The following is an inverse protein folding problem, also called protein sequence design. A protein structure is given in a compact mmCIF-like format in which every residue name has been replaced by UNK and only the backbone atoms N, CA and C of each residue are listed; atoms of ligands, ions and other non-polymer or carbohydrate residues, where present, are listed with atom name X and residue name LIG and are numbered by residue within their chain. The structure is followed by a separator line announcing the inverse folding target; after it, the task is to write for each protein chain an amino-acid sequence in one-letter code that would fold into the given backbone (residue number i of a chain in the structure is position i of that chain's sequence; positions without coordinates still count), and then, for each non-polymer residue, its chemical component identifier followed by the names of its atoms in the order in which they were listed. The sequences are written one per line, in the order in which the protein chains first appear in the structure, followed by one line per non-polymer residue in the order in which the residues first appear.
data_IF_924728858323
#
_entry.id   IF_924728858323
#
_cell.length_a   1.000
_cell.length_b   1.000
_cell.length_c   1.000
_cell.angle_alpha   90.00
_cell.angle_beta   90.00
_cell.angle_gamma   90.00
#
_symmetry.space_group_name_H-M   'P 1'
#
loop_
_entity.id
_entity.type
_entity.pdbx_description
1 polymer ?
#
# COMPACT_ATOMS: atom_id res chain seq x y z
N UNK A 1 22.48 7.11 14.32
CA UNK A 1 21.85 6.26 14.79
C UNK A 1 20.55 5.60 15.14
N UNK A 2 19.75 5.30 14.21
CA UNK A 2 18.32 5.34 14.24
C UNK A 2 17.83 4.42 14.76
N UNK A 3 16.77 4.02 15.20
CA UNK A 3 15.93 3.23 15.96
C UNK A 3 14.77 3.56 16.65
N UNK A 4 13.62 2.32 15.96
CA UNK A 4 12.27 2.91 15.52
C UNK A 4 11.67 0.94 15.44
N UNK A 5 10.52 1.97 15.71
CA UNK A 5 9.39 0.83 15.59
C UNK A 5 8.14 1.40 15.11
N UNK A 6 7.35 0.89 14.26
CA UNK A 6 6.07 0.79 13.51
C UNK A 6 5.30 -0.89 12.57
N UNK A 7 4.80 -1.09 12.64
CA UNK A 7 4.71 -2.71 12.07
C UNK A 7 4.32 -2.17 10.74
N UNK A 8 4.86 -2.57 9.45
CA UNK A 8 4.92 -2.86 8.17
C UNK A 8 3.81 -4.29 8.36
N UNK A 9 3.04 -4.18 7.53
CA UNK A 9 2.14 -5.22 7.00
C UNK A 9 1.70 -5.38 5.71
N UNK A 10 2.91 -6.71 5.27
CA UNK A 10 2.70 -6.94 3.82
C UNK A 10 1.41 -7.67 3.47
N UNK A 11 1.01 -6.45 2.42
CA UNK A 11 -0.43 -6.99 1.69
C UNK A 11 0.13 -7.56 0.40
N UNK A 12 -0.83 -8.94 0.31
CA UNK A 12 -0.49 -9.80 -1.06
C UNK A 12 -1.70 -9.54 -1.34
N UNK A 13 -1.87 -8.72 -2.07
CA UNK A 13 -3.04 -9.33 -3.06
C UNK A 13 -3.47 -10.41 -4.09
N UNK A 14 -3.79 -11.42 -3.54
CA UNK A 14 -4.64 -12.65 -4.21
C UNK A 14 -5.45 -12.55 -4.40
N UNK A 15 -5.97 -12.94 -5.18
CA UNK A 15 -7.41 -12.79 -6.09
C UNK A 15 -8.94 -12.37 -5.12
N UNK A 16 -7.86 -11.02 -5.28
CA UNK A 16 -9.33 -9.87 -4.43
C UNK A 16 -9.59 -10.06 -2.92
N UNK A 17 -8.34 -10.29 -2.34
CA UNK A 17 -8.16 -10.43 -0.92
C UNK A 17 -6.79 -10.12 -0.61
N UNK A 18 -6.57 -8.91 0.78
CA UNK A 18 -5.13 -8.57 1.27
C UNK A 18 -5.09 -9.45 1.81
N UNK A 19 -3.44 -9.87 2.19
CA UNK A 19 -3.07 -11.15 2.82
C UNK A 19 -2.12 -10.22 3.48
N UNK A 20 -1.86 -9.98 4.74
CA UNK A 20 -0.93 -9.60 5.79
C UNK A 20 -0.02 -10.26 6.51
N UNK A 21 1.17 -9.19 6.53
CA UNK A 21 2.24 -9.88 7.37
C UNK A 21 2.77 -8.73 8.58
N UNK A 22 2.93 -8.67 9.55
CA UNK A 22 3.57 -8.17 10.40
C UNK A 22 5.45 -8.08 10.24
N UNK A 23 5.44 -6.95 10.00
CA UNK A 23 7.28 -6.69 9.77
C UNK A 23 6.96 -5.26 10.62
N UNK A 24 8.47 -4.59 11.51
CA UNK A 24 8.40 -3.40 12.16
C UNK A 24 9.55 -2.62 11.16
N UNK A 25 9.26 -0.82 11.72
CA UNK A 25 9.63 0.28 10.85
C UNK A 25 8.43 0.90 9.87
N UNK A 26 8.27 1.94 9.39
CA UNK A 26 8.68 3.28 10.36
C UNK A 26 7.99 4.84 9.25
N UNK A 27 6.49 4.98 10.27
CA UNK A 27 6.57 6.80 9.75
C UNK A 27 5.92 7.55 10.06
N UNK A 28 6.10 7.38 11.71
CA UNK A 28 5.88 7.84 12.93
C UNK A 28 6.61 9.16 13.38
N UNK A 29 6.85 10.30 13.87
CA UNK A 29 7.87 10.75 14.45
C UNK A 29 7.85 10.23 15.93
N UNK A 30 8.42 9.53 16.72
CA UNK A 30 8.05 9.47 18.27
C UNK A 30 8.40 10.72 18.80
N UNK A 31 8.19 11.45 19.89
CA UNK A 31 8.33 12.64 20.73
C UNK A 31 9.67 12.31 21.37
N UNK A 32 10.95 12.61 21.44
CA UNK A 32 12.73 12.65 21.97
C UNK A 32 12.08 12.49 23.85
N UNK A 33 11.06 13.08 24.39
CA UNK A 33 10.46 12.89 25.60
C UNK A 33 9.65 11.99 25.63
N UNK A 34 8.68 11.42 25.05
CA UNK A 34 7.69 10.46 24.97
C UNK A 34 7.74 9.55 23.94
N UNK A 35 8.34 8.62 24.02
CA UNK A 35 8.85 7.25 23.20
C UNK A 35 7.42 6.45 22.86
N UNK A 36 6.46 6.51 23.78
CA UNK A 36 4.90 6.28 23.62
C UNK A 36 3.74 6.68 22.65
N UNK A 37 4.20 8.01 22.78
CA UNK A 37 3.61 8.96 21.78
C UNK A 37 3.70 9.22 20.23
N UNK A 38 2.64 9.13 19.62
CA UNK A 38 2.90 8.96 18.20
C UNK A 38 2.65 10.56 17.96
N UNK A 39 3.41 11.19 17.06
CA UNK A 39 2.70 12.59 16.42
C UNK A 39 2.14 11.92 14.84
N UNK A 40 1.35 12.46 14.70
CA UNK A 40 0.65 11.58 13.12
C UNK A 40 0.08 12.84 12.39
N UNK A 41 -0.10 13.52 11.12
CA UNK A 41 -0.96 14.16 10.37
C UNK A 41 -2.39 13.10 9.85
N UNK A 42 -3.61 14.04 10.49
CA UNK A 42 -4.72 13.51 10.04
C UNK A 42 -4.82 13.36 8.35
N UNK A 43 -6.31 12.47 8.56
CA UNK A 43 -6.32 12.74 6.99
C UNK A 43 -7.23 14.06 5.99
N UNK A 44 -7.33 15.02 7.03
CA UNK A 44 -7.58 15.97 6.58
C UNK A 44 -6.42 17.28 6.74
N UNK A 45 -5.40 17.12 7.16
CA UNK A 45 -4.01 17.81 6.74
C UNK A 45 -4.05 19.06 7.74
N UNK A 46 -4.73 19.43 8.56
CA UNK A 46 -5.38 20.78 9.26
C UNK A 46 -4.76 21.00 11.19
N UNK A 47 -4.43 19.83 11.16
CA UNK A 47 -4.59 19.60 13.11
C UNK A 47 -3.30 18.46 13.59
N UNK A 48 -2.44 18.28 14.06
CA UNK A 48 -1.29 17.37 14.57
C UNK A 48 -2.17 16.76 15.29
N UNK A 49 -2.38 15.41 15.35
CA UNK A 49 -3.12 14.77 16.44
C UNK A 49 -1.82 13.52 16.87
N UNK A 50 -2.05 13.88 18.48
CA UNK A 50 -0.71 13.42 19.06
C UNK A 50 -1.70 12.18 19.92
N UNK A 51 -1.29 10.37 19.26
CA UNK A 51 -1.53 9.75 20.27
C UNK A 51 -0.74 8.54 20.44
N UNK A 52 -1.21 7.97 21.53
CA UNK A 52 -0.57 6.43 21.74
C UNK A 52 -0.36 5.26 21.09
N UNK A 53 0.89 5.09 20.69
CA UNK A 53 1.21 4.09 19.90
C UNK A 53 0.36 2.56 19.98
N UNK A 54 0.30 2.36 21.51
CA UNK A 54 -0.54 1.44 21.68
C UNK A 54 -2.15 1.76 20.71
N UNK A 55 -2.61 2.63 21.28
CA UNK A 55 -3.60 2.48 21.09
C UNK A 55 -4.00 2.72 19.02
N UNK A 56 -2.96 3.38 18.62
CA UNK A 56 -2.81 2.88 16.96
C UNK A 56 -2.66 1.48 16.32
N UNK A 57 -2.08 0.69 17.02
CA UNK A 57 -1.56 -0.19 16.55
C UNK A 57 -3.19 -1.42 17.20
N UNK A 58 -3.58 -1.37 18.04
CA UNK A 58 -5.35 -1.73 18.42
C UNK A 58 -6.15 -1.98 17.44
N UNK A 59 -6.23 -0.23 17.31
CA UNK A 59 -7.14 -0.19 16.27
C UNK A 59 -6.99 -0.04 15.02
N UNK A 60 -5.79 -0.59 14.23
CA UNK A 60 -4.96 -1.28 12.89
C UNK A 60 -5.55 -2.44 13.07
N UNK A 61 -5.20 -3.35 14.35
CA UNK A 61 -5.24 -4.82 14.53
C UNK A 61 -6.50 -4.73 14.67
N UNK A 62 -7.94 -4.27 14.88
CA UNK A 62 -9.22 -4.53 14.98
C UNK A 62 -9.33 -4.78 13.61
N UNK A 63 -9.22 -3.75 12.91
CA UNK A 63 -9.69 -3.13 11.45
C UNK A 63 -9.02 -5.15 10.66
N UNK A 64 -8.13 -5.26 11.08
CA UNK A 64 -7.59 -6.70 10.37
C UNK A 64 -8.23 -8.05 10.42
N UNK A 65 -8.63 -7.77 12.02
CA UNK A 65 -9.31 -8.62 12.20
C UNK A 65 -10.55 -9.34 11.87
N UNK A 66 -11.30 -8.38 10.87
CA UNK A 66 -11.93 -8.44 9.83
C UNK A 66 -12.06 -9.84 8.47
N UNK A 67 -12.20 -10.68 9.06
CA UNK A 67 -12.12 -12.06 8.50
C UNK A 67 -12.65 -12.34 6.72
N UNK A 68 -13.72 -11.12 7.14
CA UNK A 68 -14.42 -10.97 5.82
C UNK A 68 -13.52 -10.55 4.79
N UNK A 69 -12.63 -9.13 5.27
CA UNK A 69 -12.17 -8.30 4.34
C UNK A 69 -10.54 -9.42 4.24
N UNK A 70 -9.88 -9.38 4.99
CA UNK A 70 -8.54 -9.97 5.25
C UNK A 70 -8.57 -11.03 5.40
N UNK A 71 -7.14 -11.64 5.07
CA UNK A 71 -6.50 -12.77 5.73
C UNK A 71 -5.21 -12.64 5.97
N UNK A 72 -5.33 -13.23 7.32
CA UNK A 72 -3.77 -13.23 7.99
C UNK A 72 -3.18 -14.45 6.91
N UNK A 73 -1.46 -13.99 6.59
CA UNK A 73 -1.36 -15.03 5.92
C UNK A 73 -0.27 -16.36 7.36
N UNK A 74 -0.41 -17.49 7.12
CA UNK A 74 0.49 -18.08 8.18
C UNK A 74 2.08 -18.48 8.11
N UNK A 75 2.52 -18.12 6.77
CA UNK A 75 3.81 -18.46 6.71
C UNK A 75 4.84 -17.47 7.00
N UNK A 76 5.80 -17.50 7.75
CA UNK A 76 7.04 -16.72 8.24
C UNK A 76 7.77 -16.99 7.33
N UNK A 77 8.00 -16.65 5.90
CA UNK A 77 9.25 -16.95 5.22
C UNK A 77 8.74 -15.81 3.85
N UNK A 78 9.33 -14.76 4.12
CA UNK A 78 9.64 -14.08 2.85
C UNK A 78 8.91 -14.27 1.72
N UNK A 79 7.95 -14.00 1.54
CA UNK A 79 7.31 -14.27 0.25
C UNK A 79 7.80 -13.47 -1.04
N UNK A 80 8.04 -12.66 -0.78
CA UNK A 80 8.62 -11.29 -1.88
C UNK A 80 9.20 -11.55 -2.94
N UNK A 81 9.98 -12.95 -2.51
CA UNK A 81 10.69 -13.43 -4.01
C UNK A 81 9.80 -14.66 -4.96
N UNK A 82 8.94 -14.99 -4.13
CA UNK A 82 7.86 -15.61 -4.82
C UNK A 82 7.09 -14.95 -5.49
N UNK A 83 6.47 -13.38 -4.85
CA UNK A 83 5.95 -12.46 -5.49
C UNK A 83 6.31 -12.13 -7.02
N UNK A 84 7.82 -11.50 -6.81
CA UNK A 84 8.40 -10.74 -7.78
C UNK A 84 9.08 -12.55 -8.59
N UNK A 85 9.20 -13.60 -8.43
CA UNK A 85 8.64 -14.69 -9.63
C UNK A 85 8.51 -14.49 -10.74
N UNK A 86 6.29 -14.93 -9.31
CA UNK A 86 5.28 -15.19 -10.10
C UNK A 86 5.06 -13.31 -11.13
N UNK A 87 5.39 -12.50 -10.75
CA UNK A 87 4.75 -11.19 -11.55
C UNK A 87 6.09 -11.22 -12.70
N UNK A 88 7.33 -11.65 -12.59
CA UNK A 88 7.94 -11.92 -13.79
C UNK A 88 7.67 -12.99 -14.45
N UNK A 89 6.73 -14.10 -14.06
CA UNK A 89 6.67 -15.38 -14.75
C UNK A 89 5.76 -14.63 -15.75
N UNK A 90 4.72 -13.97 -15.17
CA UNK A 90 3.18 -13.61 -15.94
C UNK A 90 3.92 -12.40 -16.95
N UNK A 91 4.70 -11.41 -16.90
CA UNK A 91 5.25 -10.72 -17.38
C UNK A 91 6.34 -11.12 -18.99
N UNK A 92 6.75 -12.31 -18.51
CA UNK A 92 7.20 -13.51 -19.65
C UNK A 92 6.57 -13.66 -20.74
N UNK A 93 5.42 -14.23 -19.82
CA UNK A 93 4.05 -14.54 -21.05
C UNK A 93 3.58 -13.66 -21.92
N UNK A 94 3.55 -12.37 -21.34
CA UNK A 94 2.82 -11.14 -22.41
C UNK A 94 3.98 -10.87 -22.98
N UNK A 95 5.27 -10.60 -22.96
CA UNK A 95 6.66 -11.12 -23.50
C UNK A 95 6.22 -11.75 -24.84
N UNK A 96 6.09 -13.32 -24.57
CA UNK A 96 5.94 -14.30 -25.90
C UNK A 96 4.84 -14.13 -26.42
N UNK A 97 3.33 -13.39 -25.87
CA UNK A 97 2.55 -13.05 -26.66
C UNK A 97 2.76 -11.39 -27.85
N UNK A 98 3.86 -11.28 -27.35
CA UNK A 98 4.57 -9.48 -28.32
C UNK A 98 3.58 -8.66 -27.98
N UNK A 99 2.89 -8.54 -26.63
CA UNK A 99 2.31 -7.32 -25.58
C UNK A 99 3.65 -6.44 -24.83
N UNK A 100 4.51 -7.06 -25.01
CA UNK A 100 5.78 -6.39 -24.17
C UNK A 100 7.25 -6.58 -24.90
N UNK A 101 7.87 -5.33 -24.91
CA UNK A 101 9.17 -5.11 -25.91
C UNK A 101 10.13 -6.34 -24.64
N UNK A 102 11.21 -6.54 -25.15
CA UNK A 102 12.30 -6.91 -23.99
C UNK A 102 12.99 -5.77 -23.17
N UNK A 103 12.92 -4.10 -23.54
CA UNK A 103 13.04 -3.17 -22.60
C UNK A 103 12.33 -2.94 -21.76
N UNK A 104 10.77 -3.44 -22.21
CA UNK A 104 9.83 -2.74 -21.25
C UNK A 104 9.95 -4.22 -20.24
N UNK A 105 10.16 -5.35 -20.83
CA UNK A 105 10.43 -6.34 -19.54
C UNK A 105 11.38 -6.03 -18.79
N UNK A 106 12.61 -5.79 -19.03
CA UNK A 106 13.73 -5.34 -18.23
C UNK A 106 13.43 -4.08 -17.55
N UNK A 107 12.62 -2.90 -17.72
CA UNK A 107 12.17 -1.96 -16.65
C UNK A 107 11.36 -2.45 -15.96
N UNK A 108 10.41 -3.43 -16.39
CA UNK A 108 9.32 -4.11 -14.92
C UNK A 108 9.83 -5.40 -14.41
N UNK A 109 11.13 -5.65 -15.03
CA UNK A 109 11.36 -6.29 -13.70
C UNK A 109 12.06 -6.45 -12.60
N UNK A 110 11.65 -5.75 -11.33
CA UNK A 110 12.71 -5.62 -9.98
C UNK A 110 12.70 -6.60 -9.14
N UNK A 111 14.15 -6.61 -8.71
CA UNK A 111 14.90 -7.46 -7.95
C UNK A 111 15.03 -6.52 -6.93
N UNK A 112 14.60 -6.90 -5.40
CA UNK A 112 14.71 -6.83 -4.40
C UNK A 112 14.07 -5.16 -3.44
N UNK A 113 12.40 -5.60 -4.33
CA UNK A 113 11.53 -5.00 -3.73
C UNK A 113 11.08 -5.08 -2.16
N UNK A 114 10.35 -4.09 -1.57
CA UNK A 114 9.86 -3.80 -0.18
C UNK A 114 8.23 -4.02 -0.48
N UNK A 115 7.88 -5.06 0.95
CA UNK A 115 6.68 -5.31 0.95
C UNK A 115 6.10 -3.89 0.98
N UNK A 116 4.44 -4.02 0.50
CA UNK A 116 3.94 -2.92 0.64
C UNK A 116 3.80 -3.02 2.18
N UNK A 117 3.43 -1.33 2.68
CA UNK A 117 3.19 -1.06 3.90
C UNK A 117 1.83 -0.47 4.59
N UNK A 118 1.28 -1.15 5.25
CA UNK A 118 0.33 -0.35 5.66
C UNK A 118 0.51 0.51 7.34
N UNK A 119 -0.03 1.76 7.12
CA UNK A 119 -0.04 2.60 8.28
C UNK A 119 -1.82 3.13 8.23
N UNK A 120 -1.60 3.56 9.23
CA UNK A 120 -3.15 4.07 10.10
C UNK A 120 -3.16 5.78 10.05
N UNK A 121 -3.95 6.41 9.19
CA UNK A 121 -4.49 8.22 9.75
C UNK A 121 -5.64 8.13 10.16
N UNK A 122 -5.54 8.44 11.63
CA UNK A 122 -6.24 8.45 12.29
C UNK A 122 -8.07 10.17 11.46
N UNK A 123 -8.85 9.70 11.85
CA UNK A 123 -9.81 10.69 11.07
C UNK A 123 -10.19 11.39 12.36
N UNK A 124 -9.16 12.69 12.86
CA UNK A 124 -10.20 13.91 13.87
C UNK A 124 -11.54 14.70 13.76
N UNK A 125 -12.21 14.21 13.14
CA UNK A 125 -13.21 14.94 12.53
C UNK A 125 -14.33 14.01 12.13
N UNK A 126 -14.42 13.01 12.65
CA UNK A 126 -15.09 11.68 13.55
C UNK A 126 -15.37 11.42 14.91
N UNK A 127 -16.26 11.19 15.37
CA UNK A 127 -16.61 10.38 16.70
C UNK A 127 -15.65 9.22 16.66
N UNK A 128 -14.88 9.10 18.00
CA UNK A 128 -14.19 8.13 17.78
C UNK A 128 -12.84 7.99 17.69
N UNK A 129 -12.57 9.05 16.60
CA UNK A 129 -10.72 8.95 16.06
C UNK A 129 -10.74 8.14 15.16
N UNK A 130 -11.57 7.36 14.34
CA UNK A 130 -11.10 6.16 13.43
C UNK A 130 -10.16 6.40 12.70
N UNK A 131 -9.43 5.32 12.65
CA UNK A 131 -8.18 5.15 11.89
C UNK A 131 -8.85 4.55 10.38
N UNK A 132 -7.94 5.54 9.49
CA UNK A 132 -8.11 5.27 7.80
C UNK A 132 -7.08 4.02 7.91
N UNK A 133 -6.84 3.17 7.43
CA UNK A 133 -5.66 2.14 6.86
C UNK A 133 -5.44 2.91 5.32
N UNK A 134 -4.10 2.76 4.95
CA UNK A 134 -3.04 3.41 4.08
C UNK A 134 -2.54 1.93 3.60
N UNK A 135 -2.26 1.71 2.22
CA UNK A 135 -1.11 0.68 2.28
C UNK A 135 -0.48 1.42 1.15
N UNK A 136 0.90 1.71 1.82
CA UNK A 136 1.77 1.97 0.72
C UNK A 136 2.64 0.95 -0.07
N UNK A 137 2.26 1.25 -1.14
CA UNK A 137 2.41 0.27 -2.14
C UNK A 137 4.16 0.91 -3.24
N UNK A 138 4.71 1.82 -2.83
CA UNK A 138 6.11 2.30 -3.31
C UNK A 138 7.17 1.74 -2.85
N UNK A 139 8.20 1.23 -4.17
CA UNK A 139 8.88 0.44 -3.84
C UNK A 139 8.04 -0.57 -3.42
N UNK A 140 7.44 -1.25 -4.14
CA UNK A 140 6.89 -2.64 -4.12
C UNK A 140 6.83 -3.16 -5.46
N UNK A 141 6.46 -4.58 -5.65
CA UNK A 141 7.12 -5.77 -7.38
C UNK A 141 5.87 -5.18 -7.54
N UNK A 142 4.61 -4.36 -7.08
CA UNK A 142 3.39 -4.26 -7.54
C UNK A 142 3.42 -2.46 -8.65
N UNK A 143 4.05 -1.83 -7.82
CA UNK A 143 4.29 -0.42 -8.14
C UNK A 143 4.57 -0.27 -10.35
N UNK A 144 5.45 -0.68 -10.22
CA UNK A 144 6.15 -0.76 -11.68
C UNK A 144 5.19 -0.85 -12.58
N UNK A 145 4.56 -2.09 -12.48
CA UNK A 145 3.74 -2.89 -13.54
C UNK A 145 2.39 -2.04 -13.75
N UNK A 146 2.03 -1.76 -12.39
CA UNK A 146 0.59 -1.02 -11.83
C UNK A 146 0.76 0.32 -12.93
N UNK A 147 1.84 0.77 -12.18
CA UNK A 147 2.01 2.21 -13.44
C UNK A 147 2.09 1.94 -15.20
N UNK A 148 3.00 0.99 -15.45
CA UNK A 148 2.83 0.59 -16.69
C UNK A 148 1.74 0.35 -17.28
N UNK A 149 0.73 -0.54 -16.70
CA UNK A 149 -0.75 -0.84 -17.15
C UNK A 149 -1.73 0.28 -16.91
N UNK A 150 -1.13 0.96 -15.90
CA UNK A 150 -2.79 2.07 -16.23
C UNK A 150 -2.17 3.08 -17.05
N UNK A 151 -0.57 3.31 -17.55
CA UNK A 151 0.05 4.24 -19.06
C UNK A 151 -0.88 3.54 -20.11
N UNK A 152 -0.63 1.96 -20.41
CA UNK A 152 -1.59 1.19 -21.48
C UNK A 152 -2.67 1.53 -21.84
N UNK A 153 -3.55 1.71 -20.48
CA UNK A 153 -5.24 1.75 -20.47
C UNK A 153 -5.62 3.19 -20.30
N UNK A 154 -4.62 4.35 -20.62
CA UNK A 154 -5.01 5.84 -20.69
C UNK A 154 -5.20 5.93 -21.44
N UNK A 155 -5.11 5.52 -22.71
CA UNK A 155 -6.28 5.96 -23.99
C UNK A 155 -7.12 5.25 -24.36
N UNK A 156 -7.76 4.15 -23.87
CA UNK A 156 -8.91 3.24 -23.80
C UNK A 156 -9.99 4.62 -22.43
N UNK A 157 -9.06 5.22 -21.62
CA UNK A 157 -10.74 6.01 -20.83
C UNK A 157 -10.66 7.11 -21.50
N UNK A 158 -9.88 7.88 -22.42
CA UNK A 158 -10.30 8.98 -23.27
C UNK A 158 -11.07 8.28 -24.58
N UNK A 159 -11.54 7.08 -24.59
CA UNK A 159 -12.08 7.02 -25.81
C UNK A 159 -13.86 6.42 -25.24
N UNK A 160 -13.39 5.52 -24.50
CA UNK A 160 -14.82 4.96 -23.78
C UNK A 160 -15.73 6.07 -22.98
N UNK A 161 -14.91 6.77 -21.73
CA UNK A 161 -15.66 7.77 -21.51
C UNK A 161 -15.76 9.13 -21.68
N UNK A 162 -16.74 9.56 -22.92
CA UNK A 162 -17.48 10.50 -23.28
C UNK A 162 -17.68 11.09 -22.16
N UNK A 163 -18.21 11.39 -21.21
CA UNK A 163 -18.61 11.56 -19.91
C UNK A 163 -17.42 11.81 -18.74
N UNK A 164 -16.00 11.26 -19.18
CA UNK A 164 -14.84 11.38 -17.77
C UNK A 164 -14.71 12.45 -17.53
N UNK A 165 -14.73 13.35 -16.59
CA UNK A 165 -14.38 14.90 -16.44
C UNK A 165 -12.99 14.41 -15.95
N UNK A 166 -11.83 15.54 -16.36
CA UNK A 166 -10.71 15.64 -15.88
C UNK A 166 -10.19 15.91 -14.09
N UNK A 167 -11.33 16.71 -13.94
CA UNK A 167 -10.91 17.29 -12.45
C UNK A 167 -12.11 17.18 -11.89
N UNK A 168 -12.23 16.78 -11.01
CA UNK A 168 -13.48 17.76 -10.06
C UNK A 168 -14.61 18.71 -10.14
N UNK A 169 -13.69 19.81 -10.32
CA UNK A 169 -13.92 21.02 -10.62
C UNK A 169 -14.75 21.10 -11.85
N UNK A 170 -14.66 20.40 -12.77
CA UNK A 170 -15.71 19.84 -14.39
C UNK A 170 -17.55 19.47 -14.17
N UNK A 171 -17.76 19.15 -12.75
CA UNK A 171 -18.70 18.79 -12.18
C UNK A 171 -19.60 19.66 -11.81
N UNK A 172 -19.97 20.86 -12.64
CA UNK A 172 -21.39 21.52 -12.27
C UNK A 172 -22.87 20.91 -12.05
#
# INVERSE_FOLDING_TARGET
MISSCLTSLMVDLEAGRAVLRTKPLGLGHTTKQHPEKLKVLPDTGSILVLMNKSVCVSKIESILADDSKFKRERQNKDQIESVEFRLTSCLRKLEDHGLLSEQELEALKLTGTVPPMLYGLPRSHKPDVPIRPIIDICDSPYHATASWLADKLKPIRHQIASHSLRETFEFV
#
